data_IF_823410484818
#
_entry.id   IF_823410484818
#
_cell.length_a   1.000
_cell.length_b   1.000
_cell.length_c   1.000
_cell.angle_alpha   90.00
_cell.angle_beta   90.00
_cell.angle_gamma   90.00
#
_symmetry.space_group_name_H-M   'P 1'
#
loop_
_entity.id
_entity.type
_entity.pdbx_description
1 polymer ?
#
# COMPACT_ATOMS: atom_id res chain seq x y z
N UNK A 1 -8.58 -24.49 24.17
CA UNK A 1 -7.62 -23.60 24.33
C UNK A 1 -8.33 -22.23 23.75
N UNK A 2 -8.14 -21.63 24.75
CA UNK A 2 -9.30 -20.33 24.57
C UNK A 2 -8.48 -19.04 24.37
N UNK A 3 -8.59 -18.86 23.37
CA UNK A 3 -8.02 -17.22 22.58
C UNK A 3 -8.23 -16.31 23.93
N UNK A 4 -6.80 -15.75 24.01
CA UNK A 4 -7.14 -14.58 25.37
C UNK A 4 -7.90 -13.52 24.64
N UNK A 5 -9.27 -13.42 25.46
CA UNK A 5 -10.48 -12.31 25.17
C UNK A 5 -9.55 -10.94 25.15
N UNK A 6 -9.04 -10.35 24.30
CA UNK A 6 -8.80 -8.91 24.13
C UNK A 6 -9.86 -7.79 24.73
N UNK A 7 -9.58 -7.01 25.22
CA UNK A 7 -10.29 -6.41 26.36
C UNK A 7 -10.84 -4.98 25.23
N UNK A 8 -12.26 -4.66 25.74
CA UNK A 8 -12.44 -3.92 25.12
C UNK A 8 -11.74 -2.44 24.43
N UNK A 9 -10.90 -1.73 25.60
CA UNK A 9 -9.78 -0.75 25.35
C UNK A 9 -9.25 -1.54 24.14
N UNK A 10 -8.49 -2.68 23.94
CA UNK A 10 -7.48 -2.67 23.20
C UNK A 10 -7.96 -2.77 21.63
N UNK A 11 -9.58 -2.93 21.82
CA UNK A 11 -10.04 -2.39 19.90
C UNK A 11 -10.54 -1.22 20.00
N UNK A 12 -11.04 -0.27 20.64
CA UNK A 12 -10.99 0.83 21.02
C UNK A 12 -9.75 1.31 20.27
N UNK A 13 -8.64 1.36 20.98
CA UNK A 13 -6.74 1.86 21.00
C UNK A 13 -6.87 1.52 19.52
N UNK A 14 -7.18 0.52 18.91
CA UNK A 14 -6.43 -0.04 17.29
C UNK A 14 -7.66 0.59 16.56
N UNK A 15 -9.00 0.85 16.97
CA UNK A 15 -9.90 1.75 15.97
C UNK A 15 -9.37 3.38 15.32
N UNK A 16 -9.01 3.85 16.99
CA UNK A 16 -8.70 5.26 17.08
C UNK A 16 -7.20 5.16 16.23
N UNK A 17 -6.05 4.51 16.82
CA UNK A 17 -5.26 4.37 15.92
C UNK A 17 -5.48 3.97 14.35
N UNK A 18 -6.43 3.26 13.28
CA UNK A 18 -6.35 3.53 12.24
C UNK A 18 -6.98 4.79 11.84
N UNK A 19 -7.98 5.51 12.76
CA UNK A 19 -8.63 6.60 12.38
C UNK A 19 -7.59 8.06 12.25
N UNK A 20 -6.87 8.17 13.17
CA UNK A 20 -5.52 9.23 13.04
C UNK A 20 -5.00 8.97 12.29
N UNK A 21 -4.36 7.94 12.04
CA UNK A 21 -3.58 7.56 10.78
C UNK A 21 -4.46 7.78 9.52
N UNK A 22 -5.28 7.74 9.11
CA UNK A 22 -6.13 8.18 7.68
C UNK A 22 -6.35 9.56 8.17
N UNK A 23 -6.69 10.29 9.18
CA UNK A 23 -6.77 11.65 8.81
C UNK A 23 -6.15 12.07 8.83
N UNK A 24 -4.90 11.92 9.43
CA UNK A 24 -3.37 12.16 9.16
C UNK A 24 -2.70 12.53 7.57
N UNK A 25 -2.84 10.97 7.05
CA UNK A 25 -2.74 11.13 5.71
C UNK A 25 -3.60 11.49 4.25
N UNK A 26 -5.25 11.72 4.75
CA UNK A 26 -5.56 12.77 4.05
C UNK A 26 -5.00 14.19 4.18
N UNK A 27 -4.92 14.65 5.54
CA UNK A 27 -4.28 16.10 5.43
C UNK A 27 -2.99 16.13 4.86
N UNK A 28 -2.16 15.12 4.34
CA UNK A 28 -0.67 15.44 4.32
C UNK A 28 -1.07 15.38 2.55
N UNK A 29 -1.96 14.62 1.54
CA UNK A 29 -2.43 14.49 0.28
C UNK A 29 -2.90 15.60 -0.09
N UNK A 30 -3.68 16.31 0.85
CA UNK A 30 -4.18 17.52 0.62
C UNK A 30 -3.67 18.91 0.54
N UNK A 31 -2.69 18.56 1.40
CA UNK A 31 -1.61 20.20 1.40
C UNK A 31 -0.57 19.70 0.07
N UNK A 32 -0.19 18.87 0.41
CA UNK A 32 1.00 18.07 -0.76
C UNK A 32 0.24 18.00 -2.23
N UNK A 33 1.25 18.80 -3.40
CA UNK A 33 0.66 18.88 -4.37
C UNK A 33 2.03 17.54 -5.08
N UNK A 34 1.31 16.24 -5.05
CA UNK A 34 2.27 15.11 -5.20
C UNK A 34 2.14 14.61 -6.73
N UNK A 35 2.58 14.66 -7.44
CA UNK A 35 2.81 13.82 -8.85
C UNK A 35 1.88 12.52 -8.99
N UNK A 36 1.84 11.81 -7.79
CA UNK A 36 1.66 10.32 -7.94
C UNK A 36 0.37 10.18 -6.38
N UNK A 37 -0.04 11.27 -5.81
CA UNK A 37 -0.67 10.91 -4.87
C UNK A 37 -2.08 10.19 -4.84
N UNK A 38 -2.33 9.55 -5.66
CA UNK A 38 -3.47 8.47 -5.64
C UNK A 38 -2.82 7.58 -5.19
N UNK A 39 -2.11 7.02 -6.11
CA UNK A 39 -1.51 5.67 -6.10
C UNK A 39 -0.30 5.44 -4.51
N UNK A 40 -0.09 6.66 -4.31
CA UNK A 40 0.61 6.49 -2.69
C UNK A 40 -1.07 6.42 -1.98
N UNK A 41 -1.70 7.51 -1.67
CA UNK A 41 -2.71 7.11 -0.87
C UNK A 41 -3.71 5.82 -0.88
N UNK A 42 -3.91 5.13 -1.87
CA UNK A 42 -4.62 3.81 -2.10
C UNK A 42 -3.86 2.90 -1.33
N UNK A 43 -2.29 3.00 -1.34
CA UNK A 43 -1.21 2.03 -0.76
C UNK A 43 -0.92 2.03 0.95
N UNK A 44 -1.43 4.05 0.98
CA UNK A 44 -1.52 3.80 2.85
C UNK A 44 -3.07 2.87 3.17
N UNK A 45 -4.35 3.48 2.63
CA UNK A 45 -5.61 2.44 3.00
C UNK A 45 -5.15 0.86 2.92
N UNK A 46 -4.69 0.15 1.94
CA UNK A 46 -4.10 -0.98 2.02
C UNK A 46 -3.82 -1.64 3.20
N UNK A 47 -2.71 -0.49 3.55
CA UNK A 47 -2.13 -1.14 4.31
C UNK A 47 -2.54 -1.02 6.30
N UNK A 48 -3.89 0.30 5.95
CA UNK A 48 -4.09 0.48 6.97
C UNK A 48 -5.66 -0.72 7.26
N UNK A 49 -6.09 -1.67 6.35
CA UNK A 49 -6.70 -2.76 6.62
C UNK A 49 -7.52 -3.52 7.49
N UNK A 50 -6.07 -3.74 8.26
CA UNK A 50 -6.38 -4.71 9.22
C UNK A 50 -6.01 -3.88 10.58
N UNK A 51 -6.15 -3.06 10.71
CA UNK A 51 -6.41 -1.65 11.77
C UNK A 51 -5.34 -2.20 13.17
N UNK A 52 -4.66 -3.32 13.35
CA UNK A 52 -3.29 -4.07 13.63
C UNK A 52 -1.67 -3.18 13.45
N UNK A 53 -1.29 -3.07 14.21
CA UNK A 53 0.06 -2.74 13.77
C UNK A 53 0.63 -3.64 13.15
N UNK A 54 0.52 -4.88 13.89
CA UNK A 54 1.39 -6.59 13.37
C UNK A 54 0.63 -6.77 11.79
N UNK A 55 -0.72 -6.66 11.99
CA UNK A 55 -1.21 -6.91 10.54
C UNK A 55 -0.94 -5.89 9.64
N UNK A 56 -0.69 -4.03 9.96
CA UNK A 56 -0.78 -3.70 8.95
C UNK A 56 1.16 -3.56 8.73
N UNK A 57 1.96 -4.20 9.42
CA UNK A 57 3.83 -3.91 9.30
C UNK A 57 3.70 -5.49 8.44
N UNK A 58 2.78 -6.02 7.89
CA UNK A 58 2.59 -7.46 7.10
C UNK A 58 2.17 -7.09 6.23
N UNK A 59 1.15 -6.38 5.93
CA UNK A 59 0.64 -5.34 4.49
C UNK A 59 1.31 -4.76 4.14
N UNK A 60 2.27 -3.97 4.93
CA UNK A 60 3.38 -2.89 4.51
C UNK A 60 4.41 -4.07 3.45
N UNK A 61 4.71 -4.96 3.93
CA UNK A 61 5.82 -5.76 3.25
C UNK A 61 4.95 -6.44 1.91
N UNK A 62 3.75 -6.60 2.05
CA UNK A 62 3.45 -7.24 0.41
C UNK A 62 2.68 -6.27 0.17
N UNK A 63 2.62 -4.73 0.43
CA UNK A 63 2.63 -3.90 -0.60
C UNK A 63 4.09 -3.42 -1.20
N UNK A 64 5.05 -3.90 -0.52
CA UNK A 64 6.24 -3.34 -1.15
C UNK A 64 6.71 -4.28 -1.99
N UNK A 65 6.40 -5.58 -1.77
CA UNK A 65 7.37 -6.46 -2.64
C UNK A 65 6.13 -6.36 -3.63
N UNK A 66 4.73 -6.60 -3.94
CA UNK A 66 4.08 -6.45 -4.80
C UNK A 66 4.44 -5.53 -5.82
N UNK A 67 4.41 -4.07 -5.27
CA UNK A 67 4.75 -3.10 -5.71
C UNK A 67 5.97 -3.33 -6.55
N UNK A 68 6.92 -3.56 -6.16
CA UNK A 68 8.35 -3.99 -7.12
C UNK A 68 8.11 -4.59 -8.22
N UNK A 69 7.51 -5.78 -7.99
CA UNK A 69 7.38 -6.82 -8.65
C UNK A 69 6.32 -6.59 -9.72
N UNK A 70 5.48 -5.85 -9.99
CA UNK A 70 4.09 -5.03 -10.60
C UNK A 70 5.47 -3.72 -11.56
N UNK A 71 6.32 -2.98 -10.83
CA UNK A 71 7.14 -1.89 -11.24
C UNK A 71 8.10 -3.14 -11.88
N UNK A 72 8.92 -3.92 -11.54
CA UNK A 72 9.50 -4.46 -12.66
C UNK A 72 9.27 -5.39 -13.94
N UNK A 73 7.56 -5.62 -13.58
CA UNK A 73 7.22 -6.48 -14.79
C UNK A 73 6.91 -5.37 -15.70
N UNK A 74 6.40 -4.14 -15.04
CA UNK A 74 6.17 -2.37 -16.23
C UNK A 74 7.43 -2.44 -17.13
N UNK A 75 8.50 -2.64 -16.13
CA UNK A 75 9.65 -2.06 -16.82
C UNK A 75 9.96 -2.80 -17.89
N UNK A 76 9.89 -4.39 -17.85
CA UNK A 76 9.99 -5.34 -18.97
C UNK A 76 9.17 -5.16 -19.78
N UNK A 77 7.95 -5.10 -20.09
CA UNK A 77 6.92 -4.67 -20.67
C UNK A 77 7.30 -3.55 -22.00
N UNK A 78 7.96 -2.41 -21.01
CA UNK A 78 8.62 -1.44 -21.71
C UNK A 78 9.81 -1.65 -22.72
N UNK A 79 10.67 -2.31 -21.96
CA UNK A 79 12.32 -2.65 -23.00
C UNK A 79 11.90 -3.78 -23.85
N UNK A 80 11.07 -5.03 -23.88
CA UNK A 80 10.14 -5.79 -24.68
C UNK A 80 9.82 -4.65 -25.97
N UNK A 81 8.44 -3.98 -25.73
CA UNK A 81 8.21 -3.11 -26.72
C UNK A 81 9.35 -2.22 -27.03
N UNK A 82 9.88 -1.51 -26.47
CA UNK A 82 11.03 -0.19 -27.08
C UNK A 82 10.20 0.78 -27.93
N UNK A 83 10.49 0.91 -28.92
CA UNK A 83 10.09 1.43 -30.11
C UNK A 83 8.72 1.47 -30.35
N UNK A 84 8.11 0.62 -30.02
CA UNK A 84 6.91 -0.03 -30.34
C UNK A 84 5.78 0.17 -29.27
N UNK A 85 6.18 1.02 -27.88
CA UNK A 85 5.50 1.33 -26.91
C UNK A 85 4.44 2.03 -27.29
N UNK A 86 4.47 2.83 -28.25
CA UNK A 86 3.07 3.84 -28.68
C UNK A 86 2.17 3.16 -29.68
N UNK A 87 2.15 1.88 -29.72
CA UNK A 87 1.10 0.84 -30.57
C UNK A 87 0.22 0.43 -29.11
N UNK A 88 -0.96 0.82 -29.09
CA UNK A 88 -2.08 0.60 -27.79
C UNK A 88 -1.90 -0.82 -28.23
N UNK A 89 -2.65 -1.77 -29.10
CA UNK A 89 -2.59 -2.85 -29.20
C UNK A 89 -2.00 -3.72 -28.79
N UNK A 90 -0.36 -3.74 -29.29
CA UNK A 90 0.77 -4.18 -29.02
C UNK A 90 1.26 -3.69 -27.26
N UNK A 91 0.88 -2.96 -26.84
CA UNK A 91 0.79 -2.94 -25.66
C UNK A 91 0.18 -3.69 -24.84
N UNK A 92 -1.35 -3.24 -24.79
CA UNK A 92 -2.39 -4.20 -24.55
C UNK A 92 -1.90 -5.51 -24.38
N UNK A 93 -1.73 -6.52 -25.39
CA UNK A 93 -0.76 -7.37 -25.77
C UNK A 93 -0.05 -7.69 -24.37
N UNK A 94 0.82 -7.04 -24.67
CA UNK A 94 2.50 -7.23 -23.58
C UNK A 94 2.04 -7.36 -22.30
N UNK A 95 1.00 -6.26 -21.97
CA UNK A 95 0.35 -5.75 -20.60
C UNK A 95 -0.22 -6.82 -19.81
N UNK A 96 -0.96 -7.91 -20.70
CA UNK A 96 -2.18 -8.99 -20.48
C UNK A 96 -1.28 -10.24 -20.52
N UNK A 97 -0.24 -10.34 -21.19
CA UNK A 97 0.63 -11.57 -20.94
C UNK A 97 1.51 -11.21 -19.77
N UNK A 98 1.76 -10.12 -19.33
CA UNK A 98 2.55 -9.88 -18.38
C UNK A 98 1.88 -10.06 -17.05
N UNK A 99 0.59 -9.79 -16.60
CA UNK A 99 -0.40 -9.73 -15.91
C UNK A 99 -0.84 -11.48 -15.38
N UNK A 100 -0.79 -12.48 -16.50
CA UNK A 100 -0.78 -13.49 -16.71
C UNK A 100 0.19 -14.38 -15.45
N UNK A 101 1.22 -14.37 -14.94
CA UNK A 101 1.82 -14.84 -13.96
C UNK A 101 1.11 -14.29 -12.39
N UNK A 102 0.61 -13.06 -12.55
CA UNK A 102 0.12 -12.38 -11.56
C UNK A 102 -1.15 -13.00 -11.27
N UNK A 103 -2.16 -13.18 -12.51
CA UNK A 103 -3.54 -13.84 -12.03
C UNK A 103 -3.11 -15.15 -11.78
N UNK A 104 -2.30 -16.06 -11.85
CA UNK A 104 -2.44 -17.37 -11.54
C UNK A 104 -1.60 -17.16 -9.91
N UNK A 105 -1.08 -16.81 -9.14
CA UNK A 105 -0.61 -16.26 -7.90
C UNK A 105 -1.96 -16.17 -7.23
N UNK A 106 -2.87 -15.52 -7.49
CA UNK A 106 -3.99 -14.55 -7.17
C UNK A 106 -4.65 -16.19 -6.76
N UNK A 107 -4.77 -17.22 -7.34
CA UNK A 107 -5.33 -18.25 -6.72
C UNK A 107 -4.33 -19.51 -6.35
N UNK A 108 -3.44 -19.14 -5.57
CA UNK A 108 -2.42 -19.82 -4.61
C UNK A 108 -2.29 -19.53 -3.40
N UNK A 109 -3.13 -18.96 -2.74
CA UNK A 109 -3.33 -18.56 -1.37
C UNK A 109 -3.51 -16.56 -0.81
N UNK A 110 -4.17 -16.69 0.15
CA UNK A 110 -3.92 -15.44 0.89
C UNK A 110 -3.26 -14.40 0.15
N UNK A 111 -1.87 -14.89 0.95
CA UNK A 111 -0.66 -14.10 1.17
C UNK A 111 -0.38 -14.06 -0.45
N UNK A 112 -0.31 -14.68 -1.33
CA UNK A 112 0.15 -14.89 -2.49
C UNK A 112 -0.45 -14.02 -3.26
N UNK A 113 -1.97 -13.84 -3.19
CA UNK A 113 -2.92 -13.11 -3.69
C UNK A 113 -2.68 -11.99 -3.47
N UNK A 114 -2.62 -11.51 -2.38
CA UNK A 114 -2.27 -10.56 -1.83
C UNK A 114 -1.13 -9.57 -2.64
N UNK A 115 0.37 -10.08 -2.41
CA UNK A 115 1.34 -9.66 -3.41
C UNK A 115 0.88 -9.41 -5.05
N UNK A 116 -0.06 -10.51 -5.35
CA UNK A 116 -0.46 -10.48 -6.59
C UNK A 116 -1.22 -9.41 -7.17
N UNK A 117 -2.36 -9.09 -6.01
CA UNK A 117 -3.32 -7.93 -6.41
C UNK A 117 -2.25 -6.48 -6.32
N UNK A 118 -0.92 -6.32 -5.10
CA UNK A 118 -0.42 -5.39 -5.34
C UNK A 118 0.39 -5.14 -6.71
N UNK A 119 0.88 -6.06 -7.08
CA UNK A 119 1.95 -5.99 -8.57
C UNK A 119 0.94 -5.86 -9.35
N UNK A 120 -0.40 -6.02 -9.83
CA UNK A 120 -1.18 -5.86 -11.05
C UNK A 120 -1.78 -4.45 -11.11
N UNK A 121 -2.05 -4.18 -9.48
CA UNK A 121 -1.98 -2.19 -9.38
C UNK A 121 -0.86 -1.56 -9.31
N UNK A 122 0.21 -1.85 -9.53
CA UNK A 122 1.74 -1.26 -10.00
C UNK A 122 2.61 -1.73 -11.42
N UNK A 123 1.55 -2.57 -12.10
CA UNK A 123 1.69 -2.78 -13.62
C UNK A 123 0.50 -2.33 -14.20
N UNK A 124 0.07 -1.62 -13.77
CA UNK A 124 -1.42 -1.01 -14.75
C UNK A 124 -0.97 0.43 -14.40
N UNK A 125 0.32 0.90 -14.10
CA UNK A 125 0.72 2.54 -14.50
C UNK A 125 1.29 2.67 -15.92
N UNK A 126 2.51 1.86 -16.52
CA UNK A 126 2.18 2.40 -17.66
C UNK A 126 0.71 2.66 -18.35
N UNK A 127 0.08 1.53 -18.22
CA UNK A 127 -1.24 1.76 -18.69
C UNK A 127 -1.78 3.08 -18.65
N UNK A 128 -1.60 3.74 -17.91
CA UNK A 128 -2.31 5.22 -17.66
C UNK A 128 -1.20 6.16 -17.77
N UNK A 129 -0.26 6.28 -18.35
CA UNK A 129 1.39 6.94 -18.64
C UNK A 129 1.47 7.10 -20.31
N UNK A 130 1.03 5.54 -20.98
CA UNK A 130 1.42 5.56 -22.12
C UNK A 130 -0.18 6.36 -22.91
N UNK A 131 -1.13 6.16 -22.55
CA UNK A 131 -2.14 6.81 -22.87
C UNK A 131 -2.46 8.20 -23.00
N UNK A 132 -1.75 9.29 -22.55
CA UNK A 132 -1.52 10.39 -22.26
C UNK A 132 -0.64 10.61 -23.29
N UNK A 133 -1.04 12.01 -24.30
CA UNK A 133 -0.30 12.28 -25.30
C UNK A 133 1.09 12.79 -24.67
N UNK A 134 2.23 13.03 -24.83
CA UNK A 134 3.86 14.03 -24.30
C UNK A 134 4.30 13.41 -23.81
N UNK A 135 3.42 12.06 -22.65
CA UNK A 135 4.95 11.73 -21.74
C UNK A 135 5.80 10.55 -22.45
N UNK A 136 6.90 11.01 -22.76
CA UNK A 136 7.97 10.01 -23.15
C UNK A 136 8.70 9.04 -22.45
N UNK A 137 8.44 9.22 -21.09
CA UNK A 137 9.68 9.01 -19.90
C UNK A 137 8.63 8.16 -19.24
N UNK A 138 7.92 7.00 -19.50
CA UNK A 138 7.73 5.94 -18.83
C UNK A 138 8.48 4.83 -18.15
N UNK A 139 9.77 4.79 -18.33
CA UNK A 139 11.00 4.45 -16.97
C UNK A 139 11.02 4.95 -15.84
N UNK A 140 11.20 6.31 -15.97
CA UNK A 140 11.24 7.68 -15.24
C UNK A 140 9.73 7.82 -14.49
N UNK A 141 9.15 7.46 -14.57
CA UNK A 141 7.39 7.47 -14.14
C UNK A 141 7.43 6.19 -13.21
N UNK A 142 8.18 4.84 -13.92
CA UNK A 142 7.90 4.12 -13.02
C UNK A 142 8.83 3.78 -11.68
N UNK A 143 9.73 3.86 -12.05
CA UNK A 143 10.66 4.33 -10.87
C UNK A 143 10.44 5.09 -9.86
N UNK A 144 9.75 6.41 -10.36
CA UNK A 144 9.31 7.59 -9.75
C UNK A 144 8.23 7.09 -8.41
N UNK A 145 7.68 6.35 -9.31
CA UNK A 145 5.97 5.69 -8.43
C UNK A 145 6.87 4.67 -7.46
N UNK A 146 7.78 4.07 -7.53
CA UNK A 146 8.43 3.13 -6.65
C UNK A 146 9.21 3.77 -5.57
N UNK A 147 9.64 4.70 -5.82
CA UNK A 147 10.20 5.58 -4.70
C UNK A 147 9.08 5.78 -3.86
N UNK A 148 8.38 6.84 -4.36
CA UNK A 148 7.37 7.41 -4.04
C UNK A 148 6.24 6.38 -2.76
N UNK A 149 5.75 5.16 -3.23
CA UNK A 149 4.82 4.32 -2.79
C UNK A 149 6.11 4.01 -2.00
N UNK A 150 7.41 3.25 -2.15
CA UNK A 150 8.09 2.81 -0.97
C UNK A 150 8.46 3.74 0.24
N UNK A 151 8.31 5.12 0.13
CA UNK A 151 8.73 6.16 0.92
C UNK A 151 7.65 6.65 2.25
N UNK A 152 5.74 6.56 1.28
CA UNK A 152 4.52 6.38 1.65
C UNK A 152 5.02 5.40 2.50
N UNK A 153 4.96 4.24 2.09
CA UNK A 153 4.44 2.92 3.07
C UNK A 153 5.67 2.82 4.31
N UNK A 154 6.87 3.44 4.21
CA UNK A 154 7.51 3.69 5.35
C UNK A 154 7.27 4.81 6.13
N UNK A 155 6.79 5.57 6.16
CA UNK A 155 6.38 6.47 6.36
C UNK A 155 4.92 6.64 7.42
N UNK A 156 3.67 5.84 6.75
CA UNK A 156 2.48 5.61 7.28
C UNK A 156 3.34 4.09 8.70
N UNK A 157 4.03 3.44 7.96
CA UNK A 157 4.64 2.67 8.96
C UNK A 157 5.39 3.09 10.33
N UNK A 158 6.19 4.33 10.07
CA UNK A 158 6.82 5.26 11.22
C UNK A 158 5.31 5.96 12.05
N UNK A 159 4.46 6.59 11.36
CA UNK A 159 3.44 7.01 12.15
C UNK A 159 2.74 6.42 13.17
N UNK A 160 1.91 4.87 12.49
CA UNK A 160 1.45 3.80 13.09
C UNK A 160 2.42 3.58 14.44
N UNK A 161 3.35 3.25 14.17
CA UNK A 161 4.37 3.14 15.32
C UNK A 161 4.22 3.89 16.51
N UNK A 162 4.44 5.60 16.01
CA UNK A 162 4.26 6.57 16.79
C UNK A 162 3.23 6.76 17.26
N UNK A 163 2.09 6.04 16.64
CA UNK A 163 0.61 6.80 17.32
C UNK A 163 0.35 5.21 18.29
N UNK A 164 0.80 4.20 17.91
CA UNK A 164 0.02 2.98 18.90
C UNK A 164 1.54 3.29 20.14
N UNK A 165 2.53 3.65 20.10
CA UNK A 165 3.38 3.75 21.09
C UNK A 165 3.03 4.90 21.92
N UNK A 166 2.70 6.42 21.93
CA UNK A 166 2.15 7.00 22.55
C UNK A 166 0.76 7.08 22.82
N UNK A 167 -0.46 6.07 22.22
CA UNK A 167 -1.17 5.67 22.88
C UNK A 167 -1.31 4.87 24.05
N UNK A 168 -0.42 3.94 24.01
CA UNK A 168 0.03 3.05 24.92
C UNK A 168 0.62 3.75 26.54
N UNK A 169 1.41 4.85 25.96
CA UNK A 169 2.15 5.61 26.98
C UNK A 169 0.83 6.64 27.72
N UNK A 170 -0.03 7.35 26.85
CA UNK A 170 -1.66 8.14 27.87
C UNK A 170 -1.86 6.86 28.67
N UNK A 171 -1.76 5.81 28.21
CA UNK A 171 -2.84 4.67 28.75
C UNK A 171 -1.79 4.12 30.16
N UNK A 172 -1.03 4.02 30.04
CA UNK A 172 -0.29 4.01 31.21
C UNK A 172 -0.14 5.25 32.06
N UNK A 173 -0.34 6.26 31.69
CA UNK A 173 0.07 7.47 32.70
C UNK A 173 -1.24 7.71 33.38
N UNK A 174 -2.37 7.02 33.25
CA UNK A 174 -3.71 7.39 33.69
C UNK A 174 -4.15 5.82 34.17
N UNK A 175 -3.96 5.41 35.09
CA UNK A 175 -4.49 4.63 36.01
C UNK A 175 -6.01 4.06 35.96
N UNK A 176 -6.67 5.22 36.20
CA UNK A 176 -8.18 5.41 36.51
C UNK A 176 -8.62 4.56 35.56
N UNK A 177 -8.23 5.12 34.29
CA UNK A 177 -9.14 4.15 32.95
C UNK A 177 -9.12 2.49 33.04
N UNK A 178 -8.09 2.26 33.98
CA UNK A 178 -7.71 0.66 33.86
C UNK A 178 -9.10 0.46 35.04
N UNK A 179 -9.39 1.13 35.89
CA UNK A 179 -10.41 0.87 37.11
C UNK A 179 -11.59 0.74 37.15
N UNK A 180 -12.39 1.43 35.32
CA UNK A 180 -13.42 1.23 35.42
C UNK A 180 -14.03 -0.54 34.58
N UNK A 181 -13.05 -1.05 34.30
CA UNK A 181 -13.34 -2.41 34.21
C UNK A 181 -13.12 -3.61 35.23
N UNK A 182 -12.71 -3.34 36.51
CA UNK A 182 -12.58 -3.88 37.74
C UNK A 182 -13.93 -3.75 38.41
N UNK A 183 -15.00 -3.24 38.17
CA UNK A 183 -16.56 -2.97 38.89
C UNK A 183 -17.43 -3.47 37.70
#
# INVERSE_FOLDING_TARGET
>A
MTTPVKSDIDYISQVAMGWVVAMAAFLVFQIGDLYDSLSAQASILIILTPMTLAGSMAMAKIRIIGTALGCIAGMAVQLILGSWFGYGLLFWLAFTIAMGPFCLWLTKGQVKAAIAFSAMSALSVPLTTSLVPEQKDAFFSILYRFSSIFVAVLLTAMVMWVVHHWIRVMLLKHPEVKNVELN
#
